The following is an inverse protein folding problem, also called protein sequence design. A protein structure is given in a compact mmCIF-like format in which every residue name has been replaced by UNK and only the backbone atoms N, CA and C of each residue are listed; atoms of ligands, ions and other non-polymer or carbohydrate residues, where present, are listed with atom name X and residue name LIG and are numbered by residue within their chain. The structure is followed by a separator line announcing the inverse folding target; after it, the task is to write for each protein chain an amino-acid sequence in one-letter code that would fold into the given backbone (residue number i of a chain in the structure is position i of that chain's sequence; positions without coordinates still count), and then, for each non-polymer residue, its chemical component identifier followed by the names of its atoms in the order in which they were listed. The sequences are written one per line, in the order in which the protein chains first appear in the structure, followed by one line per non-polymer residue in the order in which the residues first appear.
data_IF_264034351234
#
_entry.id   IF_264034351234
#
_cell.length_a   1.000
_cell.length_b   1.000
_cell.length_c   1.000
_cell.angle_alpha   90.00
_cell.angle_beta   90.00
_cell.angle_gamma   90.00
#
_symmetry.space_group_name_H-M   'P 1'
#
loop_
_entity.id
_entity.type
_entity.pdbx_description
1 polymer ?
#
# COMPACT_ATOMS: atom_id res chain seq x y z
N UNK A 1 -6.33 7.04 -8.22
CA UNK A 1 -6.58 7.43 -6.84
C UNK A 1 -5.37 7.50 -5.74
N UNK A 2 -5.35 8.43 -5.11
CA UNK A 2 -4.16 8.20 -3.87
C UNK A 2 -4.68 7.67 -2.37
N UNK A 3 -3.79 6.06 -2.18
CA UNK A 3 -4.21 5.36 -1.30
C UNK A 3 -3.71 5.64 0.34
N UNK A 4 -2.56 6.56 0.22
CA UNK A 4 -2.00 6.50 1.63
C UNK A 4 -1.05 7.70 1.02
N UNK A 5 -1.78 8.83 1.85
CA UNK A 5 -1.15 10.52 1.43
C UNK A 5 0.20 10.52 2.27
N UNK A 6 0.89 9.63 3.69
CA UNK A 6 1.63 9.69 4.26
C UNK A 6 3.11 9.52 3.32
N UNK A 7 2.25 7.95 2.53
CA UNK A 7 3.47 7.57 1.82
C UNK A 7 3.92 7.63 0.20
N UNK A 8 2.89 8.33 0.15
CA UNK A 8 2.51 8.72 -1.53
C UNK A 8 2.34 7.64 -2.48
N UNK A 9 1.62 6.56 -1.62
CA UNK A 9 1.18 5.27 -2.10
C UNK A 9 -0.07 5.48 -3.25
N UNK A 10 -0.46 5.38 -4.49
CA UNK A 10 -1.27 5.55 -5.39
C UNK A 10 -1.89 4.17 -5.85
N UNK A 11 -3.26 4.04 -5.91
CA UNK A 11 -3.87 2.66 -6.51
C UNK A 11 -2.84 1.71 -7.72
N UNK A 12 -2.58 2.14 -8.35
CA UNK A 12 -1.62 1.70 -9.35
C UNK A 12 -0.50 1.16 -8.46
N UNK A 13 0.02 1.80 -7.82
CA UNK A 13 1.31 0.85 -6.67
C UNK A 13 0.86 -0.40 -6.37
N UNK A 14 -0.30 0.07 -5.59
CA UNK A 14 -0.92 -1.17 -4.44
C UNK A 14 -1.55 -2.13 -5.66
N UNK A 15 -1.76 -2.09 -6.63
CA UNK A 15 -2.56 -2.63 -7.81
C UNK A 15 -0.74 -3.46 -8.54
N UNK A 16 0.33 -2.85 -8.73
CA UNK A 16 1.34 -3.52 -8.82
C UNK A 16 1.29 -4.61 -7.79
N UNK A 17 1.77 -3.77 -6.77
CA UNK A 17 2.11 -5.24 -5.60
C UNK A 17 1.39 -5.98 -5.18
N UNK A 18 -0.29 -5.89 -5.27
CA UNK A 18 -1.10 -7.03 -5.35
C UNK A 18 -1.21 -8.14 -6.76
N UNK A 19 -0.89 -7.97 -8.02
CA UNK A 19 -0.11 -8.93 -9.07
C UNK A 19 1.23 -9.23 -8.95
N UNK A 20 2.08 -9.01 -7.98
CA UNK A 20 3.73 -9.03 -7.58
C UNK A 20 3.17 -10.22 -6.40
N UNK A 21 2.00 -10.27 -5.95
CA UNK A 21 1.37 -11.42 -5.08
C UNK A 21 1.42 -10.76 -3.41
N UNK A 22 1.04 -9.49 -3.35
CA UNK A 22 0.72 -9.11 -1.81
C UNK A 22 -0.86 -9.53 -1.64
N UNK A 23 -1.35 -9.83 -0.63
CA UNK A 23 -2.62 -10.11 -0.04
C UNK A 23 -2.79 -9.61 1.12
N UNK A 24 -2.31 -8.40 1.37
CA UNK A 24 -2.30 -7.83 2.68
C UNK A 24 -1.61 -6.35 2.28
N UNK A 25 -2.19 -5.33 3.18
CA UNK A 25 -1.79 -3.45 3.03
C UNK A 25 -0.35 -4.10 3.69
N UNK A 26 0.08 -4.85 4.54
CA UNK A 26 1.65 -4.83 5.24
C UNK A 26 2.53 -5.37 4.33
N UNK A 27 1.80 -6.17 3.23
CA UNK A 27 2.99 -6.94 2.44
C UNK A 27 2.65 -5.75 1.38
N UNK A 28 2.07 -5.11 0.89
CA UNK A 28 1.94 -3.74 0.07
C UNK A 28 2.91 -3.27 0.19
N UNK A 29 3.11 -2.61 1.59
CA UNK A 29 3.67 -1.75 1.90
C UNK A 29 5.47 -2.08 1.89
N UNK A 30 5.85 -3.46 1.94
CA UNK A 30 6.69 -4.03 2.32
C UNK A 30 7.29 -4.55 0.48
N UNK A 31 6.40 -4.75 -0.03
CA UNK A 31 6.73 -4.70 -1.45
C UNK A 31 7.20 -3.53 -2.25
N UNK A 32 6.94 -2.40 -1.89
CA UNK A 32 7.05 -0.70 -2.03
C UNK A 32 8.19 -0.51 -1.23
N UNK A 33 8.65 -1.09 -0.29
CA UNK A 33 9.95 -0.58 0.70
C UNK A 33 9.34 0.95 1.64
N UNK A 34 8.49 0.39 2.55
CA UNK A 34 7.24 1.49 3.17
C UNK A 34 7.07 0.92 4.21
N UNK A 35 7.16 1.74 4.99
CA UNK A 35 6.47 1.76 6.60
C UNK A 35 5.33 2.21 6.80
N UNK A 36 3.92 1.64 7.17
CA UNK A 36 2.65 2.46 7.86
C UNK A 36 3.58 3.18 8.67
N UNK A 37 3.05 4.52 8.09
CA UNK A 37 2.95 5.76 9.11
C UNK A 37 1.82 5.84 10.22
N UNK A 38 0.34 6.37 9.39
CA UNK A 38 -0.48 6.80 10.65
C UNK A 38 -1.63 5.60 10.55
N UNK A 39 -1.63 4.58 9.62
CA UNK A 39 -2.47 3.66 9.52
C UNK A 39 -4.03 4.17 9.05
N UNK A 40 -4.40 5.00 8.26
CA UNK A 40 -5.52 4.98 8.18
C UNK A 40 -6.11 4.63 7.06
N UNK A 41 -5.37 4.14 6.00
CA UNK A 41 -5.80 3.74 4.84
C UNK A 41 -6.23 2.24 4.67
N UNK A 42 -5.33 1.74 6.19
CA UNK A 42 -4.91 -0.43 6.29
C UNK A 42 -6.09 -0.86 5.98
N UNK A 43 -8.03 0.04 6.58
CA UNK A 43 -8.63 -0.78 5.95
C UNK A 43 -9.52 -0.68 4.66
N UNK A 44 -9.00 0.15 4.31
CA UNK A 44 -9.28 0.23 2.63
C UNK A 44 -8.13 -0.47 1.77
N UNK A 45 -7.31 -0.68 2.20
CA UNK A 45 -5.87 -1.18 1.35
C UNK A 45 -5.68 -2.32 0.24
#
# INVERSE_FOLDING_TARGET
MVVCVCNAIREKDVRAAARDGAISACQAYRALGRQAKCGQCVPFA
#
